data_IF_769789432488
#
_entry.id   IF_769789432488
#
_cell.length_a   1.000
_cell.length_b   1.000
_cell.length_c   1.000
_cell.angle_alpha   90.00
_cell.angle_beta   90.00
_cell.angle_gamma   90.00
#
_symmetry.space_group_name_H-M   'P 1'
#
loop_
_entity.id
_entity.type
_entity.pdbx_description
1 polymer ?
#
# COMPACT_ATOMS: atom_id res chain seq x y z
N UNK A 1 3.50 -13.30 -8.80
CA UNK A 1 3.36 -13.20 -10.41
C UNK A 1 3.70 -12.74 -11.47
N UNK A 2 4.06 -12.59 -12.48
CA UNK A 2 5.18 -11.42 -12.98
C UNK A 2 4.77 -10.38 -13.28
N UNK A 3 2.91 -9.93 -13.17
CA UNK A 3 2.45 -8.49 -12.74
C UNK A 3 2.77 -7.60 -11.27
N UNK A 4 3.20 -9.06 -10.45
CA UNK A 4 3.46 -8.39 -8.84
C UNK A 4 5.30 -8.04 -8.58
N UNK A 5 5.52 -8.90 -9.69
CA UNK A 5 7.39 -8.72 -9.76
C UNK A 5 7.12 -7.10 -10.35
N UNK A 6 6.78 -7.29 -11.47
CA UNK A 6 6.79 -5.41 -12.14
C UNK A 6 6.10 -4.50 -10.81
N UNK A 7 5.18 -5.12 -10.89
CA UNK A 7 4.43 -3.95 -9.10
C UNK A 7 5.89 -3.27 -8.22
N UNK A 8 6.43 -4.52 -7.59
CA UNK A 8 7.27 -4.25 -6.63
C UNK A 8 8.47 -4.06 -7.26
N UNK A 9 9.43 -4.76 -8.46
CA UNK A 9 10.70 -3.93 -8.44
C UNK A 9 10.76 -2.68 -9.24
N UNK A 10 9.72 -2.11 -10.37
CA UNK A 10 9.76 -1.09 -11.07
C UNK A 10 8.73 -0.17 -10.40
N UNK A 11 7.56 -0.67 -10.07
CA UNK A 11 6.22 0.44 -10.22
C UNK A 11 6.62 0.97 -8.48
N UNK A 12 7.04 0.58 -7.82
CA UNK A 12 6.99 1.30 -6.43
C UNK A 12 7.91 1.90 -6.21
N UNK A 13 8.75 1.63 -6.46
CA UNK A 13 10.62 2.69 -6.14
C UNK A 13 10.50 3.79 -7.28
N UNK A 14 9.24 3.96 -8.10
CA UNK A 14 9.16 5.01 -9.32
C UNK A 14 9.29 6.63 -8.80
N UNK A 15 10.01 7.21 -8.88
CA UNK A 15 9.97 8.71 -8.44
C UNK A 15 10.13 8.93 -6.87
N UNK A 16 10.86 7.64 -5.94
CA UNK A 16 11.07 7.56 -4.75
C UNK A 16 9.67 7.56 -4.30
N UNK A 17 8.84 6.48 -5.20
CA UNK A 17 7.61 6.18 -3.78
C UNK A 17 6.37 7.70 -4.02
N UNK A 18 6.73 8.54 -4.70
CA UNK A 18 5.74 9.58 -4.74
C UNK A 18 4.52 9.31 -5.99
N UNK A 19 4.36 8.05 -6.32
CA UNK A 19 2.88 7.31 -6.65
C UNK A 19 2.10 6.58 -5.70
N UNK A 20 2.57 6.29 -4.76
CA UNK A 20 2.45 5.64 -3.72
C UNK A 20 1.66 6.48 -3.14
N UNK A 21 2.15 7.25 -2.76
CA UNK A 21 2.04 8.87 -1.80
C UNK A 21 0.07 9.14 -2.26
N UNK A 22 0.31 9.07 -3.83
CA UNK A 22 -0.57 9.77 -4.59
C UNK A 22 -2.20 8.70 -4.55
N UNK A 23 -2.07 7.62 -4.07
CA UNK A 23 -3.07 6.34 -3.97
C UNK A 23 -2.82 6.73 -2.30
N UNK A 24 -2.01 6.40 -1.05
CA UNK A 24 -1.98 6.34 0.23
C UNK A 24 -3.08 7.73 0.82
N UNK A 25 -2.47 8.81 0.22
CA UNK A 25 -3.04 10.37 1.21
C UNK A 25 -4.59 10.05 1.05
N UNK A 26 -5.29 10.54 -0.04
CA UNK A 26 -7.00 10.29 -0.38
C UNK A 26 -7.62 9.46 0.13
N UNK A 27 -7.18 7.95 0.52
CA UNK A 27 -7.72 6.67 0.61
C UNK A 27 -7.60 7.20 2.52
N UNK A 28 -6.34 7.44 3.17
CA UNK A 28 -6.41 7.71 4.42
C UNK A 28 -7.19 9.18 4.85
N UNK A 29 -7.12 10.01 4.23
CA UNK A 29 -8.38 11.32 4.50
C UNK A 29 -9.65 10.72 4.19
N UNK A 30 -10.56 10.25 3.09
CA UNK A 30 -11.43 9.43 3.10
C UNK A 30 -11.63 8.87 4.60
N UNK A 31 -10.91 7.84 4.82
CA UNK A 31 -10.82 6.62 6.21
C UNK A 31 -11.35 7.90 7.17
N UNK A 32 -10.38 8.80 7.49
CA UNK A 32 -10.33 9.73 8.42
C UNK A 32 -11.69 10.69 8.64
N UNK A 33 -11.68 11.02 7.42
CA UNK A 33 -13.37 11.68 7.56
C UNK A 33 -14.48 10.99 7.94
N UNK A 34 -14.68 9.68 7.24
CA UNK A 34 -16.14 8.87 7.54
C UNK A 34 -16.18 7.93 8.73
N UNK A 35 -15.14 7.16 9.62
CA UNK A 35 -14.53 6.49 10.13
C UNK A 35 -15.66 6.69 11.52
N UNK A 36 -15.95 7.71 11.62
CA UNK A 36 -17.26 7.98 12.83
C UNK A 36 -18.44 8.45 11.99
N UNK A 37 -18.59 8.48 10.90
CA UNK A 37 -20.02 8.27 9.99
C UNK A 37 -21.06 7.07 10.63
N UNK A 38 -21.92 7.45 11.02
CA UNK A 38 -22.97 6.44 11.50
C UNK A 38 -23.32 5.80 10.51
N UNK A 39 -23.42 6.25 9.04
CA UNK A 39 -23.64 5.30 8.07
C UNK A 39 -22.82 4.83 7.03
N UNK A 40 -21.27 5.15 7.18
CA UNK A 40 -20.78 4.46 6.45
C UNK A 40 -19.70 3.75 7.73
N UNK A 41 -19.79 3.56 8.58
CA UNK A 41 -19.00 2.94 9.72
C UNK A 41 -18.89 1.74 9.38
N UNK A 42 -19.93 0.81 8.73
CA UNK A 42 -19.67 -0.41 8.67
C UNK A 42 -18.95 -0.88 7.75
N UNK A 43 -18.22 -0.07 6.56
CA UNK A 43 -17.94 -0.03 5.59
C UNK A 43 -16.61 0.46 5.33
N UNK A 44 -16.43 1.61 6.08
CA UNK A 44 -14.91 2.21 6.61
C UNK A 44 -14.32 1.60 7.27
N UNK A 45 -15.24 0.94 8.91
CA UNK A 45 -13.86 0.56 9.11
C UNK A 45 -13.07 -0.85 8.94
N UNK A 46 -13.88 -1.78 8.20
CA UNK A 46 -12.99 -2.60 7.18
C UNK A 46 -11.80 -2.31 6.36
N UNK A 47 -12.21 -1.08 5.62
CA UNK A 47 -11.69 -0.61 4.47
C UNK A 47 -10.24 0.00 5.21
N UNK A 48 -10.59 0.86 6.85
CA UNK A 48 -9.37 1.37 7.50
C UNK A 48 -8.35 -0.01 8.09
N UNK A 49 -8.89 -1.14 8.44
CA UNK A 49 -8.29 -2.19 8.36
C UNK A 49 -7.82 -2.93 7.57
N UNK A 50 -7.71 -2.86 6.31
CA UNK A 50 -7.58 -3.27 5.13
C UNK A 50 -6.46 -2.30 4.56
N UNK A 51 -6.34 -1.27 4.77
CA UNK A 51 -5.79 -0.31 4.47
C UNK A 51 -4.12 -0.30 5.05
N UNK A 52 -4.58 0.03 6.25
CA UNK A 52 -3.55 -0.58 7.69
C UNK A 52 -2.43 -1.80 6.26
N UNK A 53 -3.19 -2.49 6.77
CA UNK A 53 -2.29 -4.01 6.42
C UNK A 53 -1.23 -3.99 4.93
N UNK A 54 -1.80 -3.19 4.04
CA UNK A 54 -1.79 -2.60 2.53
C UNK A 54 -0.30 -1.46 2.45
N UNK A 55 -0.19 -0.37 3.71
CA UNK A 55 0.74 0.25 4.58
C UNK A 55 1.90 -0.54 4.71
N UNK A 56 1.62 -1.53 5.72
CA UNK A 56 2.68 -2.34 6.22
C UNK A 56 3.47 -3.27 5.49
N UNK A 57 2.29 -3.99 4.49
CA UNK A 57 3.38 -4.84 3.25
C UNK A 57 4.12 -3.88 1.99
N UNK A 58 3.42 -2.84 2.13
CA UNK A 58 3.87 -2.07 1.11
C UNK A 58 5.36 -1.83 1.53
N UNK A 59 5.19 -1.23 2.98
CA UNK A 59 6.71 -1.12 3.73
C UNK A 59 8.01 -2.15 3.99
N UNK A 60 7.35 -3.02 4.22
CA UNK A 60 8.04 -4.40 4.57
C UNK A 60 8.83 -4.65 3.05
N UNK A 61 7.57 -4.75 1.79
CA UNK A 61 8.28 -4.95 0.13
C UNK A 61 9.46 -3.91 -0.06
N UNK A 62 9.12 -2.54 0.34
CA UNK A 62 10.55 -1.35 0.03
C UNK A 62 11.45 -1.52 0.86
N UNK A 63 11.29 -2.03 1.76
CA UNK A 63 12.40 -2.39 2.88
C UNK A 63 13.32 -3.47 2.49
N UNK A 64 12.64 -4.65 1.72
CA UNK A 64 12.99 -5.90 0.86
C UNK A 64 14.10 -5.74 -0.02
N UNK A 65 13.05 -4.59 -1.07
CA UNK A 65 13.64 -4.36 -2.14
C UNK A 65 14.99 -3.36 -2.35
N UNK A 66 15.37 -2.66 -0.81
CA UNK A 66 16.59 -1.40 -1.21
C UNK A 66 17.41 -2.82 -0.84
N UNK A 67 17.33 -3.20 0.24
CA UNK A 67 18.19 -4.17 0.53
C UNK A 67 18.92 -5.52 -0.54
N UNK A 68 17.84 -5.99 -1.23
CA UNK A 68 18.32 -7.22 -2.52
C UNK A 68 17.10 -6.80 -3.05
N UNK A 69 17.49 -6.27 -4.39
CA UNK A 69 16.65 -6.19 -5.51
C UNK A 69 15.91 -7.55 -6.36
N UNK A 70 16.61 -8.67 -5.87
CA UNK A 70 15.74 -9.82 -6.62
C UNK A 70 15.16 -10.61 -5.74
N UNK A 71 15.39 -10.18 -4.09
CA UNK A 71 14.30 -10.60 -3.07
C UNK A 71 12.70 -10.05 -3.23
N UNK A 72 13.27 -9.12 -3.75
CA UNK A 72 11.69 -7.82 -3.81
C UNK A 72 10.83 -8.83 -4.81
N UNK A 73 11.46 -10.20 -5.47
CA UNK A 73 10.74 -10.72 -6.56
C UNK A 73 9.91 -11.98 -5.42
N UNK A 74 10.18 -12.52 -4.72
CA UNK A 74 9.86 -13.74 -3.96
C UNK A 74 8.86 -13.08 -2.69
N UNK A 75 8.87 -11.86 -2.65
CA UNK A 75 7.40 -11.40 -1.90
C UNK A 75 6.42 -11.69 -2.95
N UNK A 76 6.35 -11.63 -4.09
CA UNK A 76 5.34 -10.96 -4.92
C UNK A 76 4.70 -11.91 -5.31
N UNK A 77 4.83 -13.26 -4.84
CA UNK A 77 4.06 -14.29 -5.89
C UNK A 77 2.72 -14.48 -5.56
#
# INVERSE_FOLDING_TARGET
>A
GIQALDLVGRKMPTKAGRYLRRFFHPVQEYIEANVSNGELGEYVQPLAKAFMRLQQATGELAQRGMKNPDEAGAAAT
#
